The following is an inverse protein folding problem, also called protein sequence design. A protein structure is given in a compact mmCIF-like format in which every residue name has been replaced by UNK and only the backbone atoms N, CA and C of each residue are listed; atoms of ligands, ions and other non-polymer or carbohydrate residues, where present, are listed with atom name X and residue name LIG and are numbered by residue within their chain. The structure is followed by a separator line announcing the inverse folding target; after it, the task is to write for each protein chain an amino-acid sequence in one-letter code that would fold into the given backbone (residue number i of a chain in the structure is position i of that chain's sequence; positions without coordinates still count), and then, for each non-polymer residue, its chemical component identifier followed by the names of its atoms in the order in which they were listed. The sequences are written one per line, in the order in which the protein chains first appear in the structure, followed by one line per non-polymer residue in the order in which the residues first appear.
data_IF_291520259737
#
_entry.id   IF_291520259737
#
_cell.length_a   1.000
_cell.length_b   1.000
_cell.length_c   1.000
_cell.angle_alpha   90.00
_cell.angle_beta   90.00
_cell.angle_gamma   90.00
#
_symmetry.space_group_name_H-M   'P 1'
#
loop_
_entity.id
_entity.type
_entity.pdbx_description
1 polymer ?
#
# COMPACT_ATOMS: atom_id res chain seq x y z
N UNK A 1 11.19 2.92 7.47
CA UNK A 1 10.83 1.50 7.75
C UNK A 1 9.22 1.82 8.37
N UNK A 2 9.12 1.81 9.85
CA UNK A 2 7.82 1.78 10.35
C UNK A 2 6.81 2.70 9.86
N UNK A 3 7.86 4.08 9.78
CA UNK A 3 7.27 5.31 9.64
C UNK A 3 6.53 5.31 8.16
N UNK A 4 7.03 5.03 7.88
CA UNK A 4 6.11 5.07 6.38
C UNK A 4 4.84 3.75 6.10
N UNK A 5 4.93 2.49 6.51
CA UNK A 5 3.98 1.88 7.19
C UNK A 5 2.45 2.64 7.90
N UNK A 6 3.07 3.68 8.75
CA UNK A 6 2.56 4.14 9.63
C UNK A 6 1.46 5.47 8.42
N UNK A 7 2.11 5.73 7.83
CA UNK A 7 2.07 7.19 6.74
C UNK A 7 0.73 6.35 6.04
N UNK A 8 1.04 4.82 5.04
CA UNK A 8 0.27 4.11 4.52
C UNK A 8 -0.86 3.93 5.27
N UNK A 9 -1.00 3.35 6.68
CA UNK A 9 -1.93 3.14 7.33
C UNK A 9 -2.90 4.27 7.43
N UNK A 10 -2.31 5.58 7.89
CA UNK A 10 -2.77 6.67 7.86
C UNK A 10 -3.55 7.25 6.54
N UNK A 11 -3.02 7.25 5.77
CA UNK A 11 -3.63 7.24 4.48
C UNK A 11 -4.72 6.69 3.46
N UNK A 12 -4.37 5.37 3.98
CA UNK A 12 -4.93 4.27 3.04
C UNK A 12 -5.89 3.36 3.57
N UNK A 13 -5.82 3.92 5.09
CA UNK A 13 -6.49 2.67 6.20
C UNK A 13 -6.80 1.42 5.51
N UNK A 14 -5.29 0.79 4.94
CA UNK A 14 -5.32 -0.84 3.87
C UNK A 14 -5.53 -1.30 5.32
N UNK A 15 -6.18 -3.01 4.53
CA UNK A 15 -6.58 -4.32 5.00
C UNK A 15 -5.27 -5.34 5.37
N UNK A 16 -4.71 -5.04 4.33
CA UNK A 16 -3.04 -5.42 4.42
C UNK A 16 -1.87 -4.55 3.78
N UNK A 17 -0.84 -4.77 4.42
CA UNK A 17 0.32 -4.19 3.81
C UNK A 17 1.89 -5.50 3.68
N UNK A 18 2.20 -5.23 2.19
CA UNK A 18 3.25 -6.47 2.36
C UNK A 18 4.23 -4.96 1.71
N UNK A 19 5.71 -5.92 1.51
CA UNK A 19 6.98 -5.34 0.73
C UNK A 19 7.44 -6.20 -0.18
N UNK A 20 7.83 -6.11 -1.20
CA UNK A 20 8.26 -7.28 -1.74
C UNK A 20 9.75 -6.20 -2.91
N UNK A 21 10.69 -5.98 -2.40
CA UNK A 21 11.44 -5.92 -3.15
C UNK A 21 12.06 -4.47 -3.42
N UNK A 22 11.51 -3.70 -1.97
CA UNK A 22 11.52 -2.33 -1.88
C UNK A 22 10.40 -1.56 -2.27
N UNK A 23 9.11 -2.08 -2.70
CA UNK A 23 8.27 -2.10 -3.16
C UNK A 23 6.89 -1.89 -2.03
N UNK A 24 6.24 -1.29 -1.91
CA UNK A 24 5.25 -1.78 -0.73
C UNK A 24 3.65 -1.62 -1.44
N UNK A 25 3.06 -3.06 -1.14
CA UNK A 25 1.54 -3.53 -1.48
C UNK A 25 0.93 -3.01 -0.60
N UNK A 26 -0.77 -2.40 -1.24
CA UNK A 26 -1.08 -1.77 0.05
C UNK A 26 -2.16 -2.25 -0.24
N UNK A 27 -3.12 -3.23 0.75
CA UNK A 27 -4.89 -4.00 0.00
C UNK A 27 -5.56 -2.70 0.29
N UNK A 28 -6.22 -2.30 -0.43
CA UNK A 28 -7.62 -1.49 0.28
C UNK A 28 -8.81 -2.10 -0.05
N UNK A 29 -10.32 -1.61 0.97
CA UNK A 29 -10.85 -1.91 1.11
C UNK A 29 -11.72 -1.38 -0.62
N UNK A 30 -11.99 -0.29 -0.72
CA UNK A 30 -12.46 0.64 -1.97
C UNK A 30 -11.89 1.68 -2.42
N UNK A 31 -11.50 1.87 -3.72
CA UNK A 31 -10.64 2.94 -4.67
C UNK A 31 -11.04 4.15 -4.60
N UNK A 32 -12.37 4.36 -4.05
CA UNK A 32 -13.09 5.73 -3.97
C UNK A 32 -12.18 6.87 -3.67
N UNK A 33 -11.15 6.51 -2.90
CA UNK A 33 -10.24 7.72 -2.31
C UNK A 33 -8.56 7.76 -2.59
N UNK A 34 -8.62 6.94 -3.62
CA UNK A 34 -7.00 6.08 -3.85
C UNK A 34 -6.20 7.50 -4.75
N UNK A 35 -6.93 8.54 -5.66
CA UNK A 35 -6.44 9.24 -5.79
C UNK A 35 -6.06 10.69 -4.60
N UNK A 36 -7.01 10.42 -3.64
CA UNK A 36 -6.46 11.79 -2.96
C UNK A 36 -5.44 11.26 -1.67
N UNK A 37 -5.75 9.76 -1.69
CA UNK A 37 -4.51 8.92 -0.72
C UNK A 37 -3.22 9.28 -1.52
N UNK A 38 -2.98 8.82 -2.58
CA UNK A 38 -1.94 8.99 -3.75
C UNK A 38 -0.89 10.56 -3.36
N UNK A 39 -2.44 11.90 -3.43
CA UNK A 39 -2.01 13.03 -3.61
C UNK A 39 -1.46 13.37 -2.33
N UNK A 40 -1.76 12.92 -1.10
CA UNK A 40 -1.35 12.77 0.45
C UNK A 40 -0.37 12.25 0.41
N UNK A 41 0.13 11.09 0.11
CA UNK A 41 1.29 10.17 0.14
C UNK A 41 2.50 10.94 -0.48
N UNK A 42 2.39 11.91 -1.75
CA UNK A 42 3.16 12.36 -2.35
C UNK A 42 3.58 13.79 -1.54
N UNK A 43 2.58 14.14 -0.52
CA UNK A 43 3.18 15.51 0.10
C UNK A 43 3.74 14.82 1.69
N UNK A 44 3.43 13.66 1.69
CA UNK A 44 4.20 13.48 3.31
C UNK A 44 5.63 12.56 3.02
N UNK A 45 6.01 11.97 1.93
CA UNK A 45 7.16 11.16 1.21
C UNK A 45 8.04 12.30 0.21
N UNK A 46 8.94 12.73 0.48
CA UNK A 46 10.20 12.57 -0.19
C UNK A 46 10.51 12.17 -1.30
N UNK A 47 11.19 10.68 -0.66
CA UNK A 47 11.77 10.10 -1.19
C UNK A 47 10.55 9.24 -2.25
N UNK A 48 11.58 8.72 -3.81
CA UNK A 48 10.88 8.07 -4.73
C UNK A 48 10.32 6.28 -4.32
N UNK A 49 9.11 6.13 -3.37
CA UNK A 49 9.00 4.85 -2.69
C UNK A 49 7.98 4.46 -4.07
N UNK A 50 8.23 3.12 -4.66
CA UNK A 50 7.32 2.52 -5.24
C UNK A 50 6.28 2.07 -4.51
N UNK A 51 5.16 2.34 -4.61
CA UNK A 51 3.54 2.01 -4.16
C UNK A 51 2.62 1.07 -5.13
N UNK A 52 2.42 0.03 -4.80
CA UNK A 52 1.17 -0.75 -5.21
C UNK A 52 -0.05 -0.58 -4.89
N UNK A 53 -1.07 -0.36 -5.08
CA UNK A 53 -2.70 -0.44 -4.33
C UNK A 53 -3.46 -1.36 -4.66
N UNK A 54 -3.73 -2.50 -4.06
CA UNK A 54 -4.60 -3.22 -5.00
C UNK A 54 -5.97 -3.08 -4.16
N UNK A 55 -7.00 -3.51 -5.03
CA UNK A 55 -8.37 -4.06 -4.05
C UNK A 55 -8.50 -5.31 -3.29
N UNK A 56 -9.45 -5.73 -2.70
CA UNK A 56 -9.72 -6.65 -2.51
C UNK A 56 -9.64 -7.81 -3.33
N UNK A 57 -10.42 -7.73 -4.23
CA UNK A 57 -10.18 -8.59 -5.31
C UNK A 57 -9.19 -9.17 -6.02
N UNK A 58 -8.58 -7.98 -6.48
CA UNK A 58 -7.04 -8.34 -7.07
C UNK A 58 -6.23 -8.98 -5.88
N UNK A 59 -6.24 -8.56 -4.59
CA UNK A 59 -5.44 -9.42 -3.72
C UNK A 59 -6.01 -10.82 -3.43
N UNK A 60 -7.22 -11.11 -3.29
CA UNK A 60 -7.59 -12.48 -3.67
C UNK A 60 -7.64 -13.44 -4.97
N UNK A 61 -7.13 -12.50 -6.16
CA UNK A 61 -6.61 -13.58 -7.53
C UNK A 61 -4.89 -13.17 -7.42
N UNK A 62 -4.03 -12.87 -6.24
CA UNK A 62 -2.82 -13.04 -6.36
C UNK A 62 -2.70 -13.90 -5.18
N UNK A 63 -1.21 -14.74 -5.89
CA UNK A 63 -0.43 -16.09 -4.89
C UNK A 63 0.20 -15.19 -4.21
N UNK A 64 0.34 -15.79 -3.01
CA UNK A 64 0.85 -15.17 -1.84
C UNK A 64 2.61 -14.79 -1.99
N UNK A 65 3.06 -15.49 -2.74
CA UNK A 65 4.56 -15.57 -3.47
C UNK A 65 4.95 -13.96 -4.33
N UNK A 66 3.80 -13.56 -5.18
CA UNK A 66 3.84 -12.56 -5.59
C UNK A 66 3.68 -11.02 -4.43
N UNK A 67 3.22 -11.09 -3.61
CA UNK A 67 3.17 -10.17 -2.48
C UNK A 67 4.13 -9.54 -1.58
N UNK A 68 5.37 -10.88 -1.36
CA UNK A 68 6.39 -10.49 -1.13
C UNK A 68 6.14 -10.61 0.82
N UNK A 69 7.05 -9.92 1.81
CA UNK A 69 6.80 -10.40 3.07
C UNK A 69 5.47 -9.19 3.60
N UNK A 70 4.27 -9.38 4.63
CA UNK A 70 3.69 -9.18 4.96
C UNK A 70 3.81 -8.25 6.09
N UNK A 71 3.12 -6.93 6.32
CA UNK A 71 3.71 -6.48 7.57
C UNK A 71 2.59 -5.89 8.23
N UNK A 72 1.32 -6.23 8.18
CA UNK A 72 0.32 -6.09 8.68
C UNK A 72 -0.75 -6.83 8.12
#
# INVERSE_FOLDING_TARGET
MKEYVEILKSIFDPIAVFLRDEEFIVVVKDEKNLQQAISELSKSIDDDISLVVLSKEEYEKMEKQDLGERLI
#
